data_IF_307467825333
#
_entry.id   IF_307467825333
#
_cell.length_a   1.000
_cell.length_b   1.000
_cell.length_c   1.000
_cell.angle_alpha   90.00
_cell.angle_beta   90.00
_cell.angle_gamma   90.00
#
_symmetry.space_group_name_H-M   'P 1'
#
loop_
_entity.id
_entity.type
_entity.pdbx_description
1 polymer ?
#
# COMPACT_ATOMS: atom_id res chain seq x y z
N UNK A 1 -1.55 -3.73 9.36
CA UNK A 1 -0.57 -3.43 8.91
C UNK A 1 0.59 -2.37 8.94
N UNK A 2 -0.08 -1.09 8.81
CA UNK A 2 0.60 0.12 9.00
C UNK A 2 1.42 0.37 9.89
N UNK A 3 0.96 0.07 11.15
CA UNK A 3 1.41 0.39 12.70
C UNK A 3 2.91 -0.31 12.19
N UNK A 4 2.70 -1.81 12.14
CA UNK A 4 3.78 -2.99 11.98
C UNK A 4 4.55 -2.79 11.03
N UNK A 5 4.71 -1.75 10.06
CA UNK A 5 5.44 -1.25 9.26
C UNK A 5 6.03 -0.05 9.65
N UNK A 6 5.54 1.02 10.63
CA UNK A 6 5.86 2.26 11.17
C UNK A 6 7.32 1.37 12.43
N UNK A 7 6.45 0.63 12.87
CA UNK A 7 8.05 -0.70 14.42
C UNK A 7 8.42 -0.97 13.36
N UNK A 8 8.44 -1.60 12.40
CA UNK A 8 10.14 -1.70 12.00
C UNK A 8 11.30 -0.59 11.84
N UNK A 9 10.63 0.79 11.06
CA UNK A 9 11.42 1.71 10.54
C UNK A 9 11.83 2.42 11.61
N UNK A 10 11.26 1.93 12.64
CA UNK A 10 12.10 2.66 14.16
C UNK A 10 13.14 2.12 14.11
N UNK A 11 13.49 0.76 13.92
CA UNK A 11 14.86 0.28 13.72
C UNK A 11 16.30 0.61 13.29
N UNK A 12 15.24 1.47 11.87
CA UNK A 12 16.75 2.32 11.00
C UNK A 12 16.20 3.87 11.55
N UNK A 13 15.69 4.26 12.19
CA UNK A 13 15.71 5.57 13.13
C UNK A 13 15.16 6.52 12.06
N UNK A 14 14.26 5.93 11.76
CA UNK A 14 13.58 7.26 10.42
C UNK A 14 12.43 7.74 11.42
N UNK A 15 12.51 9.03 10.92
CA UNK A 15 11.31 10.07 11.50
C UNK A 15 10.05 9.86 10.24
N UNK A 16 8.72 9.29 11.46
CA UNK A 16 7.73 8.78 10.84
C UNK A 16 6.74 9.45 10.54
N UNK A 17 5.78 9.74 9.94
CA UNK A 17 4.95 10.50 9.96
C UNK A 17 3.33 9.56 9.11
N UNK A 18 2.04 10.06 9.27
CA UNK A 18 1.11 8.86 8.42
C UNK A 18 0.19 9.77 8.46
N UNK A 19 -0.62 9.63 7.15
CA UNK A 19 -2.28 9.73 6.77
C UNK A 19 -2.82 9.11 6.68
N UNK A 20 -4.18 8.96 7.53
CA UNK A 20 -5.67 8.46 7.21
C UNK A 20 -6.89 8.90 7.68
N UNK A 21 -7.72 8.35 7.03
CA UNK A 21 -9.31 9.16 6.89
C UNK A 21 -9.71 9.69 8.26
N UNK A 22 -9.07 9.05 9.39
CA UNK A 22 -9.57 9.10 11.06
C UNK A 22 -7.75 9.09 11.25
N UNK A 23 -7.83 9.96 11.98
CA UNK A 23 -6.14 10.31 13.25
C UNK A 23 -5.78 8.82 13.99
N UNK A 24 -5.20 7.88 14.07
CA UNK A 24 -5.09 6.81 14.73
C UNK A 24 -4.57 6.85 16.53
N UNK A 25 -4.91 6.02 17.23
CA UNK A 25 -4.05 6.19 18.46
C UNK A 25 -3.05 5.76 18.36
N UNK A 26 -1.90 6.28 17.83
CA UNK A 26 -0.06 6.08 17.40
C UNK A 26 0.30 7.62 17.83
N UNK A 27 1.89 6.73 18.31
CA UNK A 27 2.86 7.86 18.58
C UNK A 27 3.33 8.79 17.11
N UNK A 28 3.05 8.25 15.75
CA UNK A 28 3.71 9.22 14.88
C UNK A 28 2.75 10.25 14.86
N UNK A 29 3.31 11.29 13.92
CA UNK A 29 2.65 12.56 13.88
C UNK A 29 1.71 12.28 12.55
N UNK A 30 0.66 12.72 12.59
CA UNK A 30 -0.45 13.10 11.69
C UNK A 30 -0.50 14.37 11.09
N UNK A 31 -0.79 13.82 9.11
CA UNK A 31 -0.75 14.64 8.38
C UNK A 31 -2.55 14.58 7.38
N UNK A 32 -2.64 16.24 7.70
CA UNK A 32 -3.92 16.01 7.20
C UNK A 32 -4.54 15.41 5.67
N UNK A 33 -3.06 15.61 5.15
CA UNK A 33 -3.77 15.39 3.70
C UNK A 33 -2.15 14.08 3.17
N UNK A 34 -2.62 13.34 1.90
CA UNK A 34 -1.37 12.45 1.61
C UNK A 34 -0.54 13.54 0.57
N UNK A 35 -1.02 14.88 0.10
CA UNK A 35 -0.27 15.57 -0.51
C UNK A 35 0.60 16.33 0.69
N UNK A 36 0.40 16.63 2.01
CA UNK A 36 0.96 17.25 3.03
C UNK A 36 2.14 16.03 3.66
N UNK A 37 1.93 14.76 3.59
CA UNK A 37 2.40 13.92 4.01
C UNK A 37 3.99 13.57 2.32
N UNK A 38 3.52 13.51 1.45
CA UNK A 38 4.60 13.62 -0.28
C UNK A 38 5.66 14.22 -0.04
N UNK A 39 5.22 15.68 0.42
CA UNK A 39 5.75 17.12 0.40
C UNK A 39 6.81 17.01 1.66
N UNK A 40 6.86 16.26 2.82
CA UNK A 40 7.34 15.78 3.47
C UNK A 40 8.53 14.49 3.91
N UNK A 41 7.71 13.39 2.92
CA UNK A 41 8.53 12.67 2.87
C UNK A 41 9.67 12.31 2.23
N UNK A 42 10.44 11.26 2.41
CA UNK A 42 11.13 10.83 1.14
C UNK A 42 11.27 9.09 0.70
N UNK A 43 10.38 9.12 1.74
CA UNK A 43 9.62 7.45 1.34
C UNK A 43 8.41 7.13 1.36
N UNK A 44 7.31 7.07 0.78
CA UNK A 44 5.53 7.28 0.35
C UNK A 44 5.28 5.78 0.75
N UNK A 45 5.06 5.29 1.40
CA UNK A 45 4.40 3.71 1.59
C UNK A 45 2.85 3.63 1.99
N UNK A 46 2.38 3.24 0.49
CA UNK A 46 0.99 2.82 0.50
C UNK A 46 0.49 1.64 0.87
N UNK A 47 -0.10 1.58 2.02
CA UNK A 47 -0.63 0.61 3.15
C UNK A 47 -2.22 0.80 3.25
N UNK A 48 -3.40 1.29 2.17
CA UNK A 48 -4.56 1.64 2.88
C UNK A 48 -5.25 0.92 2.46
N UNK A 49 -6.66 0.62 2.36
CA UNK A 49 -8.02 -0.17 1.70
C UNK A 49 -7.76 -0.08 0.66
N UNK A 50 -8.36 -0.35 -0.80
CA UNK A 50 -8.56 0.25 -2.00
C UNK A 50 -10.01 0.48 -2.24
N UNK A 51 -10.81 1.62 -2.16
CA UNK A 51 -12.21 2.07 -2.26
C UNK A 51 -12.11 3.24 -3.62
N UNK A 52 -13.37 3.81 -4.25
CA UNK A 52 -13.91 4.82 -4.58
C UNK A 52 -13.09 6.02 -4.10
N UNK A 53 -12.90 6.16 -2.73
CA UNK A 53 -12.08 7.10 -2.07
C UNK A 53 -10.91 7.15 -2.15
N UNK A 54 -10.36 6.38 -2.74
CA UNK A 54 -8.37 5.81 -2.66
C UNK A 54 -7.76 5.77 -3.88
N UNK A 55 -9.09 5.59 -5.00
CA UNK A 55 -8.54 5.77 -6.19
C UNK A 55 -8.17 6.59 -7.07
N UNK A 56 -6.93 6.57 -7.59
CA UNK A 56 -5.83 7.18 -7.75
C UNK A 56 -5.34 8.42 -7.02
N UNK A 57 -5.68 8.30 -5.70
CA UNK A 57 -5.21 8.82 -4.20
C UNK A 57 -3.86 9.76 -4.51
N UNK A 58 -3.11 9.11 -5.16
CA UNK A 58 -1.55 8.86 -5.83
C UNK A 58 -1.72 9.39 -6.82
N UNK A 59 -1.84 10.67 -7.73
CA UNK A 59 -1.63 11.31 -8.67
C UNK A 59 -0.41 11.90 -9.44
N UNK A 60 -0.37 12.84 -10.25
CA UNK A 60 0.63 13.36 -10.71
C UNK A 60 0.98 14.63 -9.55
N UNK A 61 -0.15 15.41 -8.72
CA UNK A 61 0.34 16.05 -8.02
C UNK A 61 1.27 15.53 -6.99
N UNK A 62 0.83 14.70 -6.46
CA UNK A 62 1.25 14.00 -5.45
C UNK A 62 2.98 13.31 -5.56
N UNK A 63 3.01 12.93 -6.39
CA UNK A 63 4.52 12.05 -7.21
C UNK A 63 5.05 13.70 -7.42
N UNK A 64 4.28 14.68 -7.92
CA UNK A 64 5.70 15.90 -8.05
C UNK A 64 6.25 16.46 -6.44
N UNK A 65 4.73 16.17 -5.76
CA UNK A 65 5.14 16.67 -4.47
C UNK A 65 6.37 15.66 -3.37
N UNK A 66 6.48 14.42 -3.65
CA UNK A 66 6.86 13.13 -3.17
C UNK A 66 8.66 13.86 -3.70
N UNK A 67 9.06 14.57 -4.80
CA UNK A 67 9.85 15.11 -5.15
C UNK A 67 11.00 14.15 -6.03
N UNK A 68 11.91 14.66 -6.76
CA UNK A 68 13.00 14.07 -7.29
C UNK A 68 14.05 12.95 -6.42
N UNK A 69 13.94 13.50 -4.93
CA UNK A 69 14.76 12.30 -4.04
C UNK A 69 13.52 11.32 -3.60
N UNK A 70 12.29 11.24 -3.92
CA UNK A 70 11.62 10.49 -3.37
C UNK A 70 11.30 9.61 -4.01
N UNK A 71 10.70 8.03 -2.91
CA UNK A 71 10.49 6.60 -3.34
C UNK A 71 8.81 6.47 -2.91
N UNK A 72 8.11 6.00 -4.09
CA UNK A 72 6.87 4.95 -3.78
C UNK A 72 6.81 3.50 -3.01
N UNK A 73 6.56 3.42 -2.66
CA UNK A 73 6.36 1.63 -2.05
C UNK A 73 5.01 1.40 -2.08
N UNK A 74 4.24 0.84 -2.97
CA UNK A 74 3.26 0.24 -2.79
C UNK A 74 2.54 -1.11 -2.57
N UNK A 75 2.26 -1.32 -1.72
CA UNK A 75 2.15 -2.97 -0.90
C UNK A 75 0.51 -3.30 -0.92
N UNK A 76 -0.27 -2.23 -1.53
CA UNK A 76 -1.67 -2.22 -1.22
C UNK A 76 -2.55 -2.86 -1.98
N UNK A 77 -3.23 -1.90 -3.43
CA UNK A 77 -3.81 -1.86 -4.16
C UNK A 77 -2.55 -1.21 -5.22
N UNK A 78 -3.30 -2.04 -6.59
CA UNK A 78 -2.01 -0.57 -7.48
C UNK A 78 -3.19 0.49 -7.84
N UNK A 79 -4.67 0.31 -7.89
CA UNK A 79 -5.41 1.52 -8.23
C UNK A 79 -5.68 2.60 -7.83
N UNK A 80 -5.05 2.44 -5.97
CA UNK A 80 -4.48 3.83 -5.44
C UNK A 80 -3.30 4.59 -6.41
N UNK A 81 -2.92 4.62 -7.19
CA UNK A 81 -1.99 5.14 -7.57
C UNK A 81 -2.28 5.22 -8.98
N UNK A 82 -2.46 6.25 -9.98
CA UNK A 82 -2.32 6.60 -11.07
C UNK A 82 -1.42 5.90 -12.07
N UNK A 83 -1.41 4.97 -12.61
CA UNK A 83 -0.21 3.78 -13.30
C UNK A 83 0.44 5.16 -14.47
N UNK A 84 -0.40 5.59 -14.86
CA UNK A 84 0.27 6.28 -16.05
C UNK A 84 1.08 7.43 -15.43
N UNK A 85 1.01 8.38 -14.12
CA UNK A 85 1.14 9.77 -13.90
C UNK A 85 2.71 8.87 -13.29
N UNK A 86 2.88 7.62 -12.86
CA UNK A 86 3.60 6.93 -12.19
C UNK A 86 4.90 6.89 -13.17
N UNK A 87 4.33 6.33 -14.40
CA UNK A 87 5.33 5.69 -15.22
C UNK A 87 5.65 7.25 -15.86
N UNK A 88 5.67 7.97 -16.01
CA UNK A 88 6.18 9.74 -16.18
C UNK A 88 6.95 10.19 -15.02
N UNK A 89 6.36 10.23 -14.12
CA UNK A 89 7.49 10.37 -13.02
C UNK A 89 8.50 9.76 -13.08
N UNK A 90 8.46 8.09 -13.02
CA UNK A 90 9.71 7.58 -12.64
C UNK A 90 10.67 7.75 -14.47
N UNK A 91 10.71 7.85 -15.35
CA UNK A 91 10.71 7.70 -16.66
C UNK A 91 11.55 8.98 -16.74
N UNK A 92 11.10 10.24 -16.34
CA UNK A 92 11.36 11.66 -15.90
C UNK A 92 12.18 12.13 -15.07
N UNK A 93 12.19 11.27 -13.73
CA UNK A 93 13.13 11.54 -12.78
C UNK A 93 12.63 12.61 -12.08
N UNK A 94 11.37 12.53 -11.81
CA UNK A 94 10.66 12.97 -10.96
C UNK A 94 10.31 12.39 -9.55
N UNK A 95 10.62 11.61 -9.40
CA UNK A 95 10.87 10.71 -8.15
C UNK A 95 12.29 10.03 -8.18
N UNK A 96 12.99 9.62 -7.77
CA UNK A 96 14.11 9.08 -7.25
C UNK A 96 13.58 7.04 -8.23
N UNK A 97 12.61 6.95 -7.43
CA UNK A 97 12.30 5.62 -7.72
C UNK A 97 10.78 4.33 -7.05
N UNK A 98 10.47 3.54 -7.73
CA UNK A 98 9.35 2.92 -7.01
C UNK A 98 9.26 1.36 -6.86
N UNK A 99 9.22 0.67 -6.03
CA UNK A 99 8.72 -0.56 -5.06
C UNK A 99 7.19 -0.93 -5.14
N UNK A 100 6.34 -1.76 -5.82
CA UNK A 100 5.22 -2.48 -6.41
C UNK A 100 5.72 -3.83 -6.20
N UNK A 101 4.13 -4.20 -5.25
CA UNK A 101 3.97 -5.38 -5.17
C UNK A 101 2.33 -5.49 -5.91
N UNK A 102 2.06 -4.27 -6.54
CA UNK A 102 0.33 -4.60 -6.81
C UNK A 102 0.86 -3.74 -7.96
N UNK A 103 -0.74 -3.76 -8.70
CA UNK A 103 -1.03 -3.35 -10.19
C UNK A 103 -2.12 -2.51 -10.65
N UNK A 104 -2.61 -1.83 -11.51
CA UNK A 104 -3.76 -1.50 -11.68
C UNK A 104 -5.01 -2.48 -12.30
N UNK A 105 -3.90 -3.43 -12.67
CA UNK A 105 -4.77 -4.88 -14.15
C UNK A 105 -3.82 -5.97 -13.80
N UNK A 106 -3.93 -6.50 -13.05
CA UNK A 106 -3.19 -7.72 -12.11
C UNK A 106 -3.89 -8.97 -13.14
N UNK A 107 -3.12 -9.68 -13.50
CA UNK A 107 -1.96 -9.80 -13.37
C UNK A 107 -0.88 -9.10 -14.23
N UNK A 108 -1.60 -8.55 -14.91
CA UNK A 108 -0.59 -7.84 -15.59
C UNK A 108 -0.27 -6.28 -15.39
N UNK A 109 1.21 -6.28 -15.55
CA UNK A 109 2.25 -4.71 -14.96
C UNK A 109 2.22 -4.16 -16.47
N UNK A 110 2.95 -2.96 -16.21
CA UNK A 110 3.02 -1.87 -17.61
C UNK A 110 4.34 -2.12 -17.64
N UNK A 111 4.48 -2.40 -18.96
CA UNK A 111 5.92 -3.11 -19.36
C UNK A 111 6.58 -1.47 -19.51
N UNK A 112 6.36 -1.11 -19.41
CA UNK A 112 7.24 0.55 -19.20
C UNK A 112 7.88 0.74 -18.11
N UNK A 113 7.79 -0.11 -17.20
CA UNK A 113 8.22 -0.04 -15.74
C UNK A 113 9.37 -0.95 -15.78
N UNK A 114 9.26 -1.79 -16.76
CA UNK A 114 10.54 -3.43 -16.58
C UNK A 114 11.33 -2.91 -17.26
N UNK A 115 12.18 -3.11 -16.42
CA UNK A 115 14.09 -3.04 -16.52
C UNK A 115 14.25 -1.63 -16.20
N UNK A 116 13.71 -0.93 -15.85
CA UNK A 116 13.77 0.28 -15.32
C UNK A 116 14.93 0.13 -13.89
N UNK A 117 16.01 0.70 -13.99
CA UNK A 117 16.79 0.32 -12.52
C UNK A 117 16.38 0.66 -11.57
N UNK A 118 16.09 1.84 -11.31
CA UNK A 118 15.07 2.06 -10.49
C UNK A 118 13.87 2.10 -9.86
N UNK A 119 13.62 0.66 -10.28
CA UNK A 119 12.03 0.42 -10.29
C UNK A 119 11.98 -1.34 -9.54
N UNK A 120 11.31 -1.78 -8.51
CA UNK A 120 11.31 -2.90 -8.56
C UNK A 120 9.93 -3.33 -8.13
N UNK A 121 9.27 -4.94 -9.30
CA UNK A 121 8.20 -4.64 -9.76
C UNK A 121 8.00 -6.79 -8.88
N UNK A 122 6.63 -7.00 -8.08
CA UNK A 122 6.64 -7.94 -7.44
C UNK A 122 5.46 -8.41 -8.15
N UNK A 123 5.38 -10.11 -8.19
CA UNK A 123 4.13 -10.47 -8.46
C UNK A 123 2.57 -10.37 -6.97
N UNK A 124 2.63 -9.29 -6.53
CA UNK A 124 1.77 -9.95 -5.32
C UNK A 124 1.90 -10.40 -4.52
N UNK A 125 2.67 -10.69 -3.91
CA UNK A 125 3.34 -11.43 -3.24
C UNK A 125 3.58 -11.21 -1.33
N UNK A 126 2.98 -9.91 -0.80
CA UNK A 126 3.17 -9.36 0.90
C UNK A 126 2.39 -10.39 1.38
N UNK A 127 1.38 -11.60 1.10
CA UNK A 127 1.42 -12.27 1.96
C UNK A 127 1.69 -13.97 1.27
N UNK A 128 2.37 -13.75 0.86
CA UNK A 128 2.80 -15.42 0.10
C UNK A 128 3.53 -16.26 0.44
N UNK A 129 3.71 -16.54 1.59
CA UNK A 129 4.60 -17.63 2.40
C UNK A 129 3.69 -18.13 2.64
N UNK A 130 4.84 -20.01 3.06
CA UNK A 130 3.54 -21.05 3.13
C UNK A 130 2.53 -20.72 4.24
N UNK A 131 3.26 -20.23 5.67
CA UNK A 131 2.51 -20.38 7.05
C UNK A 131 1.39 -19.34 6.56
N UNK A 132 1.80 -18.31 6.05
CA UNK A 132 0.46 -17.06 6.03
C UNK A 132 -0.64 -17.82 5.42
N UNK A 133 -0.01 -18.46 4.39
CA UNK A 133 -0.83 -19.08 3.22
C UNK A 133 -1.99 -20.15 4.22
N UNK A 134 -1.28 -20.66 4.82
CA UNK A 134 -2.06 -22.11 4.96
C UNK A 134 -2.73 -21.46 6.26
N UNK A 135 -2.65 -20.12 7.26
CA UNK A 135 -3.52 -19.74 8.26
C UNK A 135 -4.65 -19.18 7.57
N UNK A 136 -4.02 -18.48 6.00
CA UNK A 136 -5.68 -18.15 5.85
C UNK A 136 -6.22 -19.01 5.21
N UNK A 137 -6.31 -20.00 4.69
CA UNK A 137 -7.00 -21.06 4.63
C UNK A 137 -7.49 -21.68 5.63
N UNK A 138 -6.47 -22.07 6.99
CA UNK A 138 -7.72 -21.96 7.95
C UNK A 138 -8.82 -21.20 8.04
N UNK A 139 -8.11 -19.94 8.13
CA UNK A 139 -9.20 -18.93 8.64
C UNK A 139 -10.70 -19.21 8.13
N UNK A 140 -10.55 -19.25 6.24
CA UNK A 140 -11.90 -19.70 5.49
C UNK A 140 -12.25 -20.63 6.36
N UNK A 141 -11.34 -21.67 5.95
CA UNK A 141 -12.24 -23.03 6.60
C UNK A 141 -12.83 -22.53 8.13
N UNK A 142 -12.88 -22.45 8.95
CA UNK A 142 -13.56 -22.27 9.90
C UNK A 142 -14.74 -21.27 10.09
N UNK A 143 -13.99 -19.95 9.20
CA UNK A 143 -15.68 -19.33 8.83
C UNK A 143 -16.60 -19.88 8.17
N UNK A 144 -16.31 -20.95 7.15
CA UNK A 144 -17.62 -21.56 6.35
C UNK A 144 -17.84 -22.58 6.99
N UNK A 145 -17.28 -23.32 8.48
CA UNK A 145 -17.84 -24.21 9.12
C UNK A 145 -18.82 -23.58 10.40
N UNK A 146 -18.28 -23.05 10.66
CA UNK A 146 -19.05 -21.64 11.60
C UNK A 146 -20.72 -21.19 10.67
N UNK A 147 -20.28 -21.00 9.62
CA UNK A 147 -21.86 -20.31 9.13
C UNK A 147 -22.55 -21.46 8.56
N UNK A 148 -22.21 -22.96 8.41
CA UNK A 148 -22.89 -23.59 8.01
C UNK A 148 -23.57 -24.53 9.23
N UNK A 149 -22.49 -24.27 10.66
CA UNK A 149 -23.45 -25.05 11.83
C UNK A 149 -24.43 -23.89 12.62
N UNK A 150 -24.03 -22.72 12.06
CA UNK A 150 -25.23 -21.71 12.65
C UNK A 150 -24.69 -21.23 13.74
N UNK A 151 -23.40 -21.36 14.22
CA UNK A 151 -22.26 -20.53 15.04
C UNK A 151 -22.35 -19.14 14.43
N UNK A 152 -21.49 -18.89 15.59
CA UNK A 152 -20.75 -17.20 15.52
C UNK A 152 -19.86 -17.13 14.33
N UNK A 153 -19.64 -16.73 13.65
CA UNK A 153 -19.47 -16.66 11.94
C UNK A 153 -17.55 -15.39 12.46
N UNK A 154 -16.06 -16.05 13.22
CA UNK A 154 -14.90 -15.30 13.06
C UNK A 154 -15.03 -14.20 11.95
N UNK A 155 -14.58 -13.16 12.26
CA UNK A 155 -13.97 -12.29 11.05
C UNK A 155 -14.89 -11.45 9.77
N UNK A 156 -16.07 -11.16 10.67
CA UNK A 156 -17.17 -10.72 9.49
C UNK A 156 -16.51 -9.46 9.11
N UNK A 157 -16.97 -9.03 7.92
CA UNK A 157 -16.99 -7.55 6.97
C UNK A 157 -17.17 -7.01 7.72
N UNK A 158 -16.97 -5.44 8.21
CA UNK A 158 -17.82 -4.80 8.35
C UNK A 158 -19.70 -4.84 7.88
N UNK A 159 -19.76 -4.64 6.99
CA UNK A 159 -20.87 -4.55 6.13
C UNK A 159 -21.66 -5.57 6.23
N UNK A 160 -21.39 -6.78 6.88
CA UNK A 160 -22.19 -8.05 7.11
C UNK A 160 -22.05 -7.84 9.37
N UNK A 161 -21.93 -7.39 9.83
CA UNK A 161 -21.86 -7.26 11.12
C UNK A 161 -23.40 -6.85 11.70
#
# INVERSE_FOLDING_TARGET
IGVEIARRLEGFKCDIRYFSRHKKNVTYEYMDSILSLASWAEALILILPGSSETYHMVDEKVLNALGQNGYLINVARGRIVDEAALIKAVKEHRIAGAGLDVFEKEPCHPVELSGLPNVMLLPHVGSATRDTREAMGDMVCENVRCFLNGEEVPNLVPELR
#
